data_IF_627985896387
#
_entry.id   IF_627985896387
#
_cell.length_a   1.000
_cell.length_b   1.000
_cell.length_c   1.000
_cell.angle_alpha   90.00
_cell.angle_beta   90.00
_cell.angle_gamma   90.00
#
_symmetry.space_group_name_H-M   'P 1'
#
loop_
_entity.id
_entity.type
_entity.pdbx_description
1 polymer ?
#
# COMPACT_ATOMS: atom_id res chain seq x y z
N UNK A 1 -26.04 5.76 -1.51
CA UNK A 1 -24.71 5.95 -0.78
C UNK A 1 -24.18 7.05 -1.64
N UNK A 2 -23.35 6.87 -3.19
CA UNK A 2 -22.85 7.74 -3.72
C UNK A 2 -22.91 9.23 -3.75
N UNK A 3 -24.04 9.65 -3.47
CA UNK A 3 -24.66 11.29 -3.25
C UNK A 3 -24.29 11.41 -2.01
N UNK A 4 -24.60 10.84 -0.64
CA UNK A 4 -24.46 10.90 0.12
C UNK A 4 -22.88 11.29 1.38
N UNK A 5 -21.70 9.99 0.46
CA UNK A 5 -20.38 10.03 0.70
C UNK A 5 -20.24 11.31 -0.20
N UNK A 6 -20.09 11.97 -1.41
CA UNK A 6 -20.45 13.31 -2.04
C UNK A 6 -20.50 14.71 -1.25
N UNK A 7 -21.86 14.09 -0.66
CA UNK A 7 -22.22 15.70 0.72
C UNK A 7 -21.34 15.72 1.66
N UNK A 8 -21.33 14.36 2.24
CA UNK A 8 -20.18 14.14 3.40
C UNK A 8 -19.09 14.88 2.82
N UNK A 9 -18.53 14.24 1.83
CA UNK A 9 -16.95 14.65 1.29
C UNK A 9 -17.03 16.53 1.23
N UNK A 10 -18.18 17.43 0.75
CA UNK A 10 -18.08 19.04 0.83
C UNK A 10 -18.30 19.46 2.17
N UNK A 11 -18.86 18.68 3.29
CA UNK A 11 -19.10 18.94 4.46
C UNK A 11 -17.72 18.97 5.52
N UNK A 12 -17.30 17.98 5.18
CA UNK A 12 -15.61 17.81 5.45
C UNK A 12 -14.84 18.66 4.76
N UNK A 13 -14.74 19.42 3.79
CA UNK A 13 -13.84 20.11 3.28
C UNK A 13 -13.98 21.74 3.75
N UNK A 14 -15.39 22.05 4.20
CA UNK A 14 -15.39 23.19 5.16
C UNK A 14 -15.02 22.81 6.59
N UNK A 15 -14.40 21.94 6.78
CA UNK A 15 -13.94 21.89 8.49
C UNK A 15 -12.73 22.80 8.42
N UNK A 16 -11.93 23.61 9.46
CA UNK A 16 -10.97 24.03 9.58
C UNK A 16 -9.59 23.49 9.46
N UNK A 17 -8.99 23.65 8.68
CA UNK A 17 -7.72 22.18 8.23
C UNK A 17 -7.75 21.72 6.92
N UNK A 18 -8.91 21.04 6.74
CA UNK A 18 -8.94 20.33 5.83
C UNK A 18 -8.54 21.09 4.73
N UNK A 19 -8.08 20.67 3.96
CA UNK A 19 -7.77 21.28 2.32
C UNK A 19 -8.15 21.11 1.35
N UNK A 20 -8.27 19.50 1.42
CA UNK A 20 -9.23 18.22 0.26
C UNK A 20 -9.72 17.14 0.55
N UNK A 21 -10.50 16.38 -0.01
CA UNK A 21 -11.43 14.73 -0.13
C UNK A 21 -11.33 14.13 -0.77
N UNK A 22 -10.96 13.03 -0.70
CA UNK A 22 -10.50 12.12 -1.85
C UNK A 22 -10.85 10.86 -1.82
N UNK A 23 -12.14 10.26 -2.59
CA UNK A 23 -12.32 8.86 -2.34
C UNK A 23 -10.92 8.13 -2.67
N UNK A 24 -10.62 6.91 -1.85
CA UNK A 24 -9.33 5.94 -2.62
C UNK A 24 -10.28 4.54 -1.99
N UNK A 25 -9.32 3.62 -2.42
CA UNK A 25 -9.61 2.30 -2.00
C UNK A 25 -10.14 1.67 -3.54
N UNK A 26 -10.94 0.09 -3.23
CA UNK A 26 -11.45 -0.68 -4.18
C UNK A 26 -12.60 0.22 -4.79
N UNK A 27 -13.52 1.67 -4.73
CA UNK A 27 -14.50 2.41 -5.31
C UNK A 27 -13.83 3.29 -6.12
N UNK A 28 -12.64 3.89 -5.60
CA UNK A 28 -12.18 4.58 -6.53
C UNK A 28 -11.46 3.99 -7.79
N UNK A 29 -10.72 2.79 -7.64
CA UNK A 29 -10.28 1.60 -8.66
C UNK A 29 -11.29 0.96 -9.53
N UNK A 30 -12.57 1.26 -9.33
CA UNK A 30 -13.89 0.42 -9.78
C UNK A 30 -13.50 -1.38 -9.51
N UNK A 31 -12.46 -1.41 -8.62
CA UNK A 31 -12.62 -2.89 -8.16
C UNK A 31 -13.44 -3.00 -6.82
N UNK A 32 -14.36 -2.83 -6.77
CA UNK A 32 -14.93 -2.88 -5.20
C UNK A 32 -16.21 -3.63 -5.56
N UNK A 33 -16.95 -4.63 -4.27
CA UNK A 33 -17.43 -5.52 -4.42
C UNK A 33 -19.10 -5.23 -3.74
N UNK A 34 -20.04 -5.34 -3.98
CA UNK A 34 -21.32 -4.54 -2.97
C UNK A 34 -20.87 -4.35 -1.68
N UNK A 35 -20.57 -5.54 -0.69
CA UNK A 35 -19.74 -5.43 0.26
C UNK A 35 -19.01 -4.69 0.79
N UNK A 36 -18.30 -3.51 -0.09
CA UNK A 36 -16.72 -2.68 0.13
C UNK A 36 -17.28 -1.69 0.48
N UNK A 37 -16.41 -1.52 1.78
CA UNK A 37 -16.22 0.17 2.38
C UNK A 37 -16.08 1.24 1.36
N UNK A 38 -16.19 2.70 2.11
CA UNK A 38 -15.96 3.64 1.24
C UNK A 38 -15.20 4.34 2.00
N UNK A 39 -13.59 4.08 1.67
CA UNK A 39 -12.74 5.32 2.29
C UNK A 39 -12.27 6.50 1.44
N UNK A 40 -12.57 7.74 2.66
CA UNK A 40 -12.18 8.86 1.90
C UNK A 40 -11.10 9.45 2.90
N UNK A 41 -9.95 9.70 1.90
CA UNK A 41 -8.34 10.46 2.21
C UNK A 41 -9.27 12.22 2.66
N UNK A 42 -9.01 11.93 4.43
CA UNK A 42 -9.64 14.03 4.52
C UNK A 42 -7.69 14.28 4.46
N UNK A 43 -7.37 15.13 3.74
CA UNK A 43 -6.20 15.81 3.39
C UNK A 43 -6.59 17.40 3.95
N UNK A 44 -5.62 17.50 5.36
CA UNK A 44 -5.64 18.19 5.91
C UNK A 44 -3.90 19.28 6.31
N UNK A 45 -4.16 20.29 6.33
CA UNK A 45 -2.46 21.19 6.46
C UNK A 45 -2.64 21.53 7.99
N UNK A 46 -1.72 22.03 8.37
CA UNK A 46 -1.63 22.49 10.38
C UNK A 46 -2.71 21.61 11.36
N UNK A 47 -3.18 22.96 11.45
CA UNK A 47 -4.24 22.42 12.86
C UNK A 47 -5.25 21.74 12.14
N UNK A 48 -6.25 20.52 12.92
CA UNK A 48 -7.30 20.08 12.36
C UNK A 48 -8.65 20.45 13.53
N UNK A 49 -9.55 20.62 12.90
CA UNK A 49 -10.16 21.15 13.84
C UNK A 49 -11.30 19.43 14.19
N UNK A 50 -10.58 18.59 15.27
CA UNK A 50 -11.11 17.84 15.33
C UNK A 50 -12.63 17.72 16.11
N UNK A 51 -13.28 18.72 16.72
CA UNK A 51 -14.05 18.59 17.31
C UNK A 51 -15.90 18.59 16.52
N UNK A 52 -14.98 19.86 15.06
CA UNK A 52 -15.86 19.77 14.14
C UNK A 52 -15.94 18.84 13.28
N UNK A 53 -14.98 18.32 13.33
CA UNK A 53 -15.20 16.52 12.68
C UNK A 53 -15.60 15.81 13.36
N UNK A 54 -15.22 15.56 15.06
CA UNK A 54 -16.54 14.22 15.91
C UNK A 54 -17.67 15.39 15.48
N UNK A 55 -18.23 16.13 15.59
CA UNK A 55 -19.36 16.89 15.57
C UNK A 55 -20.22 16.59 13.87
N UNK A 56 -19.28 16.44 13.08
CA UNK A 56 -19.24 15.63 11.53
C UNK A 56 -20.04 14.09 11.48
N UNK A 57 -18.83 13.27 12.54
CA UNK A 57 -18.92 12.13 12.33
C UNK A 57 -19.81 11.45 13.18
N UNK A 58 -20.37 12.47 14.42
CA UNK A 58 -21.96 11.91 15.34
C UNK A 58 -21.53 11.28 16.21
N UNK A 59 -22.37 11.16 17.22
CA UNK A 59 -22.67 10.86 18.63
C UNK A 59 -21.85 9.29 17.97
N UNK A 60 -21.14 8.97 19.59
CA UNK A 60 -20.08 7.76 19.51
C UNK A 60 -19.05 7.41 18.89
N UNK A 61 -18.73 8.22 17.86
CA UNK A 61 -17.84 8.25 16.44
C UNK A 61 -16.69 8.85 17.68
N UNK A 62 -15.05 7.79 17.82
CA UNK A 62 -14.06 8.72 17.98
C UNK A 62 -13.54 9.19 16.58
N UNK A 63 -12.78 9.88 16.76
CA UNK A 63 -11.89 10.72 15.38
C UNK A 63 -10.69 10.93 16.44
N UNK A 64 -10.00 9.91 15.61
CA UNK A 64 -8.30 10.25 16.32
C UNK A 64 -7.27 10.76 14.99
N UNK A 65 -7.11 11.74 16.00
CA UNK A 65 -6.66 13.19 15.59
C UNK A 65 -5.21 12.45 14.66
N UNK A 66 -4.26 13.43 14.46
CA UNK A 66 -2.67 13.29 13.49
C UNK A 66 -2.08 12.49 14.85
N UNK A 67 -1.39 11.41 14.23
CA UNK A 67 -1.00 10.52 15.35
C UNK A 67 -1.17 9.29 15.74
N UNK A 68 -2.87 9.74 15.95
CA UNK A 68 -3.20 8.56 16.90
C UNK A 68 -3.12 7.28 16.24
N UNK A 69 -3.17 7.15 15.57
CA UNK A 69 -3.04 5.44 14.27
C UNK A 69 -1.43 5.24 14.44
N UNK A 70 -0.93 5.80 14.40
CA UNK A 70 0.65 5.66 14.14
C UNK A 70 1.42 6.37 13.17
N UNK A 71 2.58 6.59 12.83
CA UNK A 71 3.08 7.44 12.50
C UNK A 71 2.66 6.99 10.83
N UNK A 72 2.30 6.39 9.84
CA UNK A 72 1.78 6.58 8.42
C UNK A 72 0.37 6.81 8.52
N UNK A 73 -0.21 5.81 9.04
CA UNK A 73 -1.89 5.77 8.34
C UNK A 73 -2.25 7.20 9.17
N UNK A 74 -1.49 7.54 10.32
CA UNK A 74 -1.81 8.59 10.92
C UNK A 74 -3.58 9.08 11.86
N UNK A 75 -4.44 9.05 11.34
CA UNK A 75 -5.70 9.14 12.26
C UNK A 75 -7.07 9.09 11.41
N UNK A 76 -7.64 9.02 11.77
CA UNK A 76 -8.78 8.97 10.95
C UNK A 76 -10.33 8.63 12.22
N UNK A 77 -10.99 8.22 11.61
CA UNK A 77 -12.40 7.67 12.09
C UNK A 77 -13.26 6.29 11.07
N UNK A 78 -13.99 5.81 12.04
CA UNK A 78 -14.43 4.56 11.37
C UNK A 78 -16.28 4.80 11.22
N UNK A 79 -16.81 4.72 10.44
CA UNK A 79 -18.04 5.30 10.43
C UNK A 79 -18.94 4.29 10.14
N UNK A 80 -19.95 4.55 10.31
CA UNK A 80 -21.05 3.55 9.82
C UNK A 80 -22.21 4.26 9.00
N UNK A 81 -22.78 4.12 8.10
CA UNK A 81 -23.40 5.12 7.51
C UNK A 81 -25.04 4.12 6.51
N UNK A 82 -25.97 4.50 7.29
CA UNK A 82 -26.96 3.50 6.83
C UNK A 82 -26.37 1.89 6.61
N UNK A 83 -25.50 1.89 7.81
CA UNK A 83 -25.59 0.03 7.58
C UNK A 83 -24.10 0.00 7.07
N UNK A 84 -23.59 0.88 5.89
CA UNK A 84 -22.05 0.68 5.23
C UNK A 84 -21.10 1.42 5.77
N UNK A 85 -19.64 0.24 6.08
CA UNK A 85 -18.79 0.92 6.44
C UNK A 85 -18.50 2.14 5.80
N UNK A 86 -17.85 3.22 6.42
CA UNK A 86 -17.03 4.31 5.76
C UNK A 86 -15.91 5.07 6.43
N UNK A 87 -14.56 5.06 6.33
CA UNK A 87 -13.63 4.96 6.63
C UNK A 87 -12.99 6.31 6.08
N UNK A 88 -13.01 7.46 7.22
CA UNK A 88 -12.05 8.58 6.85
C UNK A 88 -10.68 8.37 7.17
N UNK A 89 -9.86 8.86 6.86
CA UNK A 89 -7.94 8.35 6.70
C UNK A 89 -7.44 10.12 6.78
N UNK A 90 -6.59 10.47 7.65
CA UNK A 90 -6.50 11.77 7.56
C UNK A 90 -5.12 11.62 6.97
N UNK A 91 -4.98 12.26 6.12
CA UNK A 91 -3.49 12.47 5.02
C UNK A 91 -2.72 14.19 5.64
N UNK A 92 -1.69 14.11 5.98
CA UNK A 92 -1.23 15.63 5.80
C UNK A 92 -0.47 15.57 4.46
N UNK A 93 -1.28 16.50 3.89
CA UNK A 93 -0.81 17.37 2.45
C UNK A 93 0.36 17.70 2.22
N UNK A 94 1.12 18.20 3.17
CA UNK A 94 2.61 18.55 2.79
C UNK A 94 3.22 17.71 2.96
N UNK A 95 3.50 16.60 3.96
CA UNK A 95 3.75 15.01 4.18
C UNK A 95 3.56 14.42 2.64
N UNK A 96 2.37 14.28 1.70
CA UNK A 96 2.12 13.52 0.93
C UNK A 96 3.06 14.70 -0.29
N UNK A 97 2.94 15.82 -0.63
CA UNK A 97 3.67 16.31 -1.39
C UNK A 97 5.08 15.69 -1.03
N UNK A 98 5.86 16.36 0.05
CA UNK A 98 7.48 15.79 0.31
C UNK A 98 7.36 14.58 -0.36
N UNK A 99 6.74 13.40 -0.21
CA UNK A 99 6.84 11.50 -0.70
C UNK A 99 6.74 11.81 -1.91
N UNK A 100 5.82 12.82 -2.52
CA UNK A 100 5.98 12.71 -4.11
C UNK A 100 7.03 13.31 -4.46
N UNK A 101 7.86 14.42 -4.22
CA UNK A 101 9.39 14.79 -4.93
C UNK A 101 10.01 13.22 -4.49
N UNK A 102 10.14 13.04 -3.31
CA UNK A 102 11.46 12.02 -2.66
C UNK A 102 10.88 10.56 -4.10
N UNK A 103 9.77 9.84 -4.35
CA UNK A 103 9.07 9.35 -5.36
C UNK A 103 9.91 9.86 -6.79
N UNK A 104 9.67 11.34 -7.15
CA UNK A 104 10.35 11.46 -8.20
C UNK A 104 11.97 11.49 -8.17
N UNK A 105 12.44 11.59 -7.04
CA UNK A 105 14.47 11.86 -7.11
C UNK A 105 14.15 9.48 -6.33
N UNK A 106 13.42 8.82 -6.57
CA UNK A 106 13.80 7.32 -6.52
C UNK A 106 14.00 7.02 -5.09
N UNK A 107 13.55 8.13 -4.01
CA UNK A 107 13.63 7.87 -3.18
C UNK A 107 12.35 7.31 -1.98
N UNK A 108 12.56 6.18 -1.38
CA UNK A 108 11.38 5.83 -0.51
C UNK A 108 11.71 5.49 0.47
N UNK A 109 10.78 5.07 1.86
CA UNK A 109 10.72 4.89 3.34
C UNK A 109 9.73 3.43 3.71
N UNK A 110 10.24 2.77 4.20
CA UNK A 110 9.32 1.45 4.47
C UNK A 110 9.15 1.39 6.16
N UNK A 111 8.18 1.58 6.66
CA UNK A 111 7.92 2.38 8.10
C UNK A 111 7.14 1.11 8.86
N UNK A 112 7.22 0.57 10.27
CA UNK A 112 6.25 -0.16 10.80
C UNK A 112 5.25 0.46 10.88
N UNK A 113 3.94 -0.06 10.79
CA UNK A 113 2.58 0.35 10.99
C UNK A 113 1.57 -0.48 11.32
N UNK A 114 1.14 -0.76 12.31
CA UNK A 114 -0.20 -1.24 12.47
C UNK A 114 -1.17 -1.00 10.95
N UNK A 115 -1.85 -2.81 11.15
CA UNK A 115 -2.55 -2.44 9.73
C UNK A 115 -1.75 -3.22 8.70
N UNK A 116 -0.44 -3.23 8.83
CA UNK A 116 0.22 -3.48 7.35
C UNK A 116 1.23 -4.03 7.86
N UNK A 117 1.18 -5.55 7.54
CA UNK A 117 1.93 -6.53 8.08
C UNK A 117 3.34 -6.39 7.47
N UNK A 118 3.58 -6.23 5.97
CA UNK A 118 4.66 -6.20 5.40
C UNK A 118 5.08 -4.63 5.34
N UNK A 119 5.05 -3.75 6.32
CA UNK A 119 5.31 -2.79 6.54
C UNK A 119 4.51 -1.40 5.88
N UNK A 120 4.78 -0.62 5.73
CA UNK A 120 4.46 1.02 5.16
C UNK A 120 4.88 1.41 4.14
N UNK A 121 4.88 1.34 2.81
CA UNK A 121 5.50 1.75 1.70
C UNK A 121 5.01 3.38 1.46
N UNK A 122 5.85 3.94 1.95
CA UNK A 122 5.68 5.88 1.39
C UNK A 122 4.64 5.99 0.24
N UNK A 123 5.90 5.14 -1.09
CA UNK A 123 4.91 5.55 -2.64
C UNK A 123 3.28 5.20 -1.99
N UNK A 124 2.90 4.52 -1.72
CA UNK A 124 1.42 4.56 -1.09
C UNK A 124 0.67 5.93 -0.85
N UNK A 125 1.36 7.01 -0.71
CA UNK A 125 0.63 8.08 -0.36
C UNK A 125 0.40 8.83 -1.81
N UNK A 126 1.27 8.76 -2.90
CA UNK A 126 1.43 9.32 -3.49
C UNK A 126 0.45 8.46 -4.90
N UNK A 127 0.68 6.91 -4.81
CA UNK A 127 -0.85 6.03 -5.31
C UNK A 127 -1.89 6.06 -4.67
N UNK A 128 -2.40 6.42 -4.03
CA UNK A 128 -3.64 7.14 -3.35
C UNK A 128 -4.45 8.41 -4.09
N UNK A 129 -3.52 9.14 -4.49
CA UNK A 129 -3.67 10.44 -4.95
C UNK A 129 -3.84 10.12 -6.58
N UNK A 130 -2.61 9.34 -7.31
CA UNK A 130 -3.14 9.08 -8.53
C UNK A 130 -4.33 7.94 -8.95
N UNK A 131 -4.54 7.01 -7.70
CA UNK A 131 -5.81 6.24 -8.29
C UNK A 131 -6.98 6.69 -7.78
N UNK A 132 -7.02 7.20 -6.58
CA UNK A 132 -8.34 7.97 -6.13
C UNK A 132 -9.23 9.39 -6.74
N UNK A 133 -9.94 9.44 -6.60
CA UNK A 133 -11.27 10.29 -6.70
C UNK A 133 -11.64 11.74 -6.20
N UNK A 134 -11.03 12.71 -6.52
CA UNK A 134 -10.96 13.95 -5.96
C UNK A 134 -12.76 13.96 -5.70
N UNK A 135 -13.10 14.14 -4.69
CA UNK A 135 -14.85 15.06 -4.28
C UNK A 135 -14.44 15.94 -3.97
N UNK A 136 -13.54 16.73 -3.59
CA UNK A 136 -13.36 18.14 -2.71
C UNK A 136 -12.19 18.71 -2.64
N UNK A 137 -11.89 20.12 -3.42
CA UNK A 137 -10.61 20.39 -3.60
C UNK A 137 -11.24 21.90 -3.87
N UNK A 138 -10.81 22.73 -2.61
CA UNK A 138 -11.55 23.98 -3.36
C UNK A 138 -10.45 24.77 -3.94
N UNK A 139 -8.38 24.13 -3.24
CA UNK A 139 -7.77 25.04 -4.02
C UNK A 139 -7.02 24.85 -5.10
N UNK A 140 -7.69 23.48 -5.45
CA UNK A 140 -7.30 22.60 -7.27
C UNK A 140 -5.86 22.18 -6.64
N UNK A 141 -5.08 22.29 -5.53
CA UNK A 141 -4.26 21.50 -5.18
C UNK A 141 -4.10 20.19 -5.09
N UNK A 142 -4.82 19.14 -4.66
CA UNK A 142 -5.01 17.68 -4.88
C UNK A 142 -4.98 17.36 -6.31
N UNK A 143 -6.33 18.35 -6.79
CA UNK A 143 -6.79 18.29 -8.46
C UNK A 143 -5.23 17.84 -9.25
N UNK A 144 -4.00 18.94 -8.87
CA UNK A 144 -2.89 19.01 -10.07
C UNK A 144 -2.32 17.97 -9.14
N UNK A 145 -1.75 17.96 -7.95
CA UNK A 145 -1.19 16.91 -8.16
C UNK A 145 -1.46 15.21 -8.53
N UNK A 146 -2.85 14.85 -8.38
CA UNK A 146 -3.44 14.37 -9.19
C UNK A 146 -2.94 13.80 -10.53
N UNK A 147 -2.77 15.10 -11.07
CA UNK A 147 -2.69 14.88 -12.60
C UNK A 147 -0.91 14.60 -12.82
N UNK A 148 -0.05 14.99 -11.75
CA UNK A 148 1.59 14.79 -11.89
C UNK A 148 1.23 13.89 -10.89
N UNK A 149 0.94 12.58 -10.39
CA UNK A 149 0.86 11.37 -9.96
C UNK A 149 0.79 10.11 -10.94
N UNK A 150 -0.46 10.41 -11.85
CA UNK A 150 -0.36 9.90 -12.93
C UNK A 150 0.54 9.17 -13.86
N UNK A 151 1.46 10.14 -13.67
CA UNK A 151 2.67 9.21 -14.30
C UNK A 151 3.61 9.20 -13.06
N UNK A 152 3.89 7.57 -13.23
CA UNK A 152 4.98 6.99 -12.49
C UNK A 152 6.25 7.31 -12.81
N UNK A 153 6.63 7.75 -11.48
CA UNK A 153 8.31 8.03 -11.85
C UNK A 153 9.24 6.89 -11.89
N UNK A 154 10.05 7.53 -13.34
CA UNK A 154 11.05 5.81 -13.84
C UNK A 154 12.20 6.19 -12.45
N UNK A 155 12.54 7.54 -11.75
CA UNK A 155 13.31 6.78 -10.71
C UNK A 155 12.86 6.23 -9.45
N UNK A 156 11.74 6.23 -9.12
CA UNK A 156 11.05 4.93 -8.17
C UNK A 156 10.60 3.86 -8.87
N UNK A 157 10.73 3.60 -10.20
CA UNK A 157 10.63 2.18 -10.90
C UNK A 157 12.01 1.21 -10.04
N UNK A 158 12.92 2.25 -11.07
CA UNK A 158 14.52 1.66 -10.60
C UNK A 158 15.06 1.15 -9.46
N UNK A 159 14.12 2.39 -8.65
CA UNK A 159 14.84 1.98 -7.05
C UNK A 159 13.84 0.85 -6.60
N UNK A 160 12.91 0.89 -6.62
CA UNK A 160 11.87 -0.41 -6.09
C UNK A 160 12.51 -1.86 -6.56
N UNK A 161 12.81 -1.60 -8.08
CA UNK A 161 13.00 -2.85 -8.96
C UNK A 161 14.86 -3.41 -7.76
N UNK A 162 15.16 -2.07 -7.79
CA UNK A 162 16.83 -2.52 -7.15
C UNK A 162 16.72 -2.84 -5.80
N UNK A 163 16.05 -2.44 -5.04
CA UNK A 163 15.36 -2.87 -3.63
C UNK A 163 15.05 -4.88 -3.50
N UNK A 164 14.95 -5.16 -5.10
CA UNK A 164 14.42 -6.55 -4.68
C UNK A 164 15.73 -7.61 -4.50
N UNK A 165 17.03 -7.17 -4.37
CA UNK A 165 17.76 -7.99 -3.88
C UNK A 165 17.73 -8.46 -2.17
N UNK A 166 17.15 -7.33 -1.59
CA UNK A 166 16.77 -7.79 -0.14
C UNK A 166 15.86 -9.52 -0.28
N UNK A 167 15.24 -9.97 -1.33
CA UNK A 167 14.62 -11.16 -1.24
C UNK A 167 15.04 -12.35 -1.28
N UNK A 168 16.30 -12.33 -2.01
CA UNK A 168 17.21 -13.00 -2.07
C UNK A 168 18.14 -13.30 -0.80
N UNK A 169 18.16 -11.91 -0.27
CA UNK A 169 18.79 -12.09 1.20
C UNK A 169 18.25 -12.97 2.51
N UNK A 170 17.12 -12.08 2.03
CA UNK A 170 15.81 -12.82 2.87
C UNK A 170 15.48 -14.65 3.09
N UNK A 171 15.53 -14.78 1.72
CA UNK A 171 15.56 -16.67 1.37
C UNK A 171 17.12 -17.18 2.02
N UNK A 172 17.90 -16.69 1.44
CA UNK A 172 19.45 -16.82 2.50
C UNK A 172 19.23 -17.10 3.78
N UNK A 173 18.68 -16.27 4.72
CA UNK A 173 18.39 -16.55 6.32
C UNK A 173 17.56 -16.99 6.30
N UNK A 174 16.39 -17.10 5.76
CA UNK A 174 15.33 -18.66 5.88
C UNK A 174 16.07 -19.87 5.97
N UNK A 175 16.96 -20.07 5.16
CA UNK A 175 17.49 -21.36 4.66
C UNK A 175 18.70 -21.79 5.92
N UNK A 176 19.09 -20.53 7.33
CA UNK A 176 19.59 -20.57 8.19
C UNK A 176 18.35 -21.47 8.97
N UNK A 177 17.33 -20.89 9.13
CA UNK A 177 16.34 -21.16 10.05
C UNK A 177 15.82 -22.44 9.54
N UNK A 178 15.66 -22.83 8.39
CA UNK A 178 14.78 -23.88 7.85
C UNK A 178 15.90 -24.91 8.16
N UNK A 179 16.82 -24.78 8.14
CA UNK A 179 18.05 -26.13 9.40
C UNK A 179 17.64 -26.68 10.64
N UNK A 180 17.50 -25.97 11.66
CA UNK A 180 16.52 -25.78 12.97
C UNK A 180 15.35 -26.03 13.30
N UNK A 181 14.61 -25.79 11.78
CA UNK A 181 12.86 -25.81 11.84
C UNK A 181 12.43 -25.04 12.53
N UNK A 182 12.70 -23.55 12.30
CA UNK A 182 12.67 -22.31 12.98
C UNK A 182 11.07 -22.14 12.02
N UNK A 183 9.95 -22.31 12.28
CA UNK A 183 8.98 -22.31 11.28
C UNK A 183 8.33 -20.94 10.90
N UNK A 184 8.68 -19.96 12.96
CA UNK A 184 8.44 -18.27 12.41
C UNK A 184 9.18 -17.76 11.78
N UNK A 185 10.55 -17.70 12.16
CA UNK A 185 11.54 -17.13 11.30
C UNK A 185 11.50 -16.92 9.48
N UNK A 186 11.27 -18.65 9.45
CA UNK A 186 11.11 -19.51 8.02
C UNK A 186 9.72 -18.25 7.26
N UNK A 187 8.95 -18.61 8.28
CA UNK A 187 7.74 -17.93 7.98
C UNK A 187 8.02 -16.19 7.53
N UNK A 188 8.25 -15.36 8.83
CA UNK A 188 8.35 -13.98 8.23
C UNK A 188 9.47 -13.96 7.49
N UNK A 189 10.70 -14.25 6.73
CA UNK A 189 11.47 -14.12 6.03
C UNK A 189 10.64 -14.34 4.70
N UNK A 190 10.12 -15.39 4.49
CA UNK A 190 9.55 -15.90 3.39
C UNK A 190 8.15 -14.84 2.79
N UNK A 191 7.36 -14.13 3.70
CA UNK A 191 6.23 -13.40 3.77
C UNK A 191 6.94 -12.06 3.05
N UNK A 192 8.05 -11.66 3.77
CA UNK A 192 8.56 -10.43 3.39
C UNK A 192 9.51 -10.80 2.17
N UNK A 193 9.84 -11.46 1.96
CA UNK A 193 10.48 -11.52 0.68
C UNK A 193 9.73 -11.81 -0.76
N UNK A 194 8.41 -12.18 -0.50
CA UNK A 194 7.19 -12.29 -1.73
C UNK A 194 6.86 -10.88 -1.62
N UNK A 195 7.07 -10.27 -0.29
CA UNK A 195 6.56 -8.63 -0.41
C UNK A 195 7.15 -7.88 -1.38
N UNK A 196 8.13 -7.88 -1.03
CA UNK A 196 9.50 -7.00 -2.29
C UNK A 196 9.47 -7.78 -3.34
N UNK A 197 9.05 -8.75 -3.40
CA UNK A 197 9.38 -8.98 -5.55
C UNK A 197 7.73 -8.27 -6.01
N UNK A 198 6.89 -8.32 -5.04
CA UNK A 198 5.60 -7.87 -5.41
C UNK A 198 6.06 -6.67 -5.68
N UNK A 199 6.48 -5.64 -4.69
CA UNK A 199 6.77 -4.41 -4.99
C UNK A 199 7.49 -4.40 -6.19
N UNK A 200 8.18 -4.69 -6.40
CA UNK A 200 9.46 -4.40 -7.34
C UNK A 200 8.57 -4.83 -8.96
N UNK A 201 7.76 -6.32 -8.72
CA UNK A 201 6.74 -6.60 -9.56
C UNK A 201 6.06 -5.35 -10.50
N UNK A 202 5.27 -4.60 -9.14
CA UNK A 202 4.38 -3.63 -9.78
C UNK A 202 4.96 -2.34 -9.98
N UNK A 203 6.15 -2.09 -9.71
CA UNK A 203 7.04 -0.86 -10.23
C UNK A 203 7.82 -1.02 -11.62
N UNK A 204 8.02 -2.03 -12.01
CA UNK A 204 8.47 -2.66 -13.79
C UNK A 204 7.61 -2.40 -14.29
N UNK A 205 6.03 -2.91 -14.05
CA UNK A 205 4.70 -2.44 -14.99
C UNK A 205 4.62 -0.54 -14.24
N UNK A 206 5.39 0.03 -13.92
CA UNK A 206 4.65 1.51 -13.07
C UNK A 206 3.33 1.23 -12.77
N UNK A 207 3.28 0.58 -12.31
CA UNK A 207 1.82 0.41 -11.44
C UNK A 207 1.97 0.85 -9.58
N UNK A 208 1.26 1.49 -9.05
CA UNK A 208 0.87 2.04 -7.55
C UNK A 208 0.83 0.80 -6.92
N UNK A 209 1.57 0.49 -6.35
CA UNK A 209 1.06 -0.86 -5.21
C UNK A 209 0.63 0.22 -3.81
N UNK A 210 -0.58 0.25 -3.10
CA UNK A 210 -0.87 1.00 -1.93
C UNK A 210 -1.05 0.19 -0.66
N UNK A 211 -0.75 -1.17 -0.84
CA UNK A 211 -0.99 -2.39 0.21
C UNK A 211 -0.73 -3.38 0.06
N UNK A 212 -0.15 -4.34 0.60
CA UNK A 212 -0.22 -6.05 0.73
C UNK A 212 -1.91 -6.35 0.44
N UNK A 213 -2.67 -6.11 0.60
CA UNK A 213 -4.25 -6.29 0.53
C UNK A 213 -4.59 -6.76 -1.40
N UNK A 214 -4.15 -7.99 -0.92
CA UNK A 214 -5.03 -8.42 -2.64
C UNK A 214 -3.72 -8.18 -3.73
N UNK A 215 -2.48 -7.60 -3.41
CA UNK A 215 -1.25 -7.61 -4.08
C UNK A 215 -0.75 -8.84 -4.77
N UNK A 216 -0.88 -9.38 -4.35
CA UNK A 216 -0.23 -10.37 -4.79
C UNK A 216 -1.31 -11.45 -6.52
N UNK A 217 -2.47 -11.19 -6.07
CA UNK A 217 -3.36 -10.95 -7.25
C UNK A 217 -3.49 -10.30 -8.37
N UNK A 218 -2.67 -9.53 -8.11
CA UNK A 218 -2.79 -8.24 -9.23
C UNK A 218 -1.10 -8.95 -9.74
N UNK A 219 -0.22 -9.03 -9.10
CA UNK A 219 1.08 -9.31 -9.12
C UNK A 219 1.66 -10.52 -10.45
N UNK A 220 0.37 -11.45 -10.32
CA UNK A 220 0.79 -12.46 -10.90
C UNK A 220 0.16 -12.46 -11.93
N UNK A 221 -0.89 -11.63 -12.44
CA UNK A 221 -1.24 -11.18 -13.74
C UNK A 221 -0.28 -9.67 -15.03
N UNK A 222 0.85 -9.14 -13.68
CA UNK A 222 1.75 -8.48 -14.60
C UNK A 222 2.61 -9.50 -15.58
N UNK A 223 2.73 -8.74 -16.61
CA UNK A 223 3.93 -9.34 -17.95
C UNK A 223 5.25 -9.30 -17.39
N UNK A 224 5.50 -8.83 -16.08
CA UNK A 224 6.90 -9.12 -15.78
C UNK A 224 7.04 -10.48 -14.40
N UNK A 225 6.00 -10.65 -14.36
CA UNK A 225 5.88 -11.92 -13.46
C UNK A 225 5.86 -13.19 -13.66
N UNK A 226 6.97 -14.04 -13.08
CA UNK A 226 7.81 -15.54 -13.67
C UNK A 226 6.25 -15.90 -14.06
N UNK A 227 6.55 -17.10 -14.79
CA UNK A 227 5.83 -18.34 -15.15
C UNK A 227 5.16 -19.21 -13.67
N UNK A 228 3.68 -18.94 -13.49
CA UNK A 228 3.45 -19.78 -12.36
C UNK A 228 3.56 -18.89 -10.61
N UNK A 229 4.03 -17.63 -10.88
CA UNK A 229 4.20 -16.77 -9.68
C UNK A 229 3.33 -16.76 -8.73
N UNK A 230 1.92 -16.61 -9.20
CA UNK A 230 0.96 -16.69 -7.90
C UNK A 230 0.64 -18.04 -7.35
N UNK A 231 0.61 -19.15 -7.94
CA UNK A 231 0.68 -20.62 -7.60
C UNK A 231 1.64 -21.15 -6.69
N UNK A 232 2.46 -20.60 -7.28
CA UNK A 232 4.23 -20.92 -6.33
C UNK A 232 4.17 -20.28 -5.06
N UNK A 233 3.90 -19.13 -4.95
CA UNK A 233 3.92 -18.24 -3.44
C UNK A 233 2.38 -18.86 -2.70
N UNK A 234 1.44 -19.29 -3.31
CA UNK A 234 0.46 -19.24 -2.23
C UNK A 234 0.95 -20.96 -1.75
N UNK A 235 1.85 -21.71 -2.57
CA UNK A 235 2.47 -22.90 -2.06
C UNK A 235 3.29 -22.90 -1.12
N UNK A 236 3.95 -21.95 -1.18
CA UNK A 236 5.35 -21.08 -0.09
C UNK A 236 4.30 -20.54 0.84
N UNK A 237 3.67 -19.48 1.15
CA UNK A 237 3.02 -19.47 2.28
C UNK A 237 1.89 -20.17 2.82
N UNK A 238 1.02 -21.09 1.98
CA UNK A 238 0.06 -21.91 2.52
C UNK A 238 0.50 -22.79 3.54
N UNK A 239 1.23 -23.46 3.16
CA UNK A 239 2.25 -24.48 3.96
C UNK A 239 3.99 -24.80 4.23
N UNK A 240 4.79 -23.50 4.74
CA UNK A 240 6.12 -24.09 4.86
C UNK A 240 6.55 -25.11 4.92
N UNK A 241 5.76 -25.42 6.24
CA UNK A 241 6.40 -27.02 6.70
C UNK A 241 6.33 -26.71 8.11
N UNK A 242 6.71 -27.84 8.73
CA UNK A 242 6.51 -28.12 10.28
C UNK A 242 8.28 -28.30 11.18
N UNK A 243 8.44 -29.05 9.65
CA UNK A 243 10.01 -30.17 9.92
C UNK A 243 11.09 -29.60 9.64
N UNK A 244 12.44 -29.65 9.25
CA UNK A 244 13.93 -28.67 8.90
C UNK A 244 13.51 -29.11 7.64
N UNK A 245 13.31 -30.71 7.23
CA UNK A 245 13.17 -31.36 5.55
C UNK A 245 12.11 -30.27 4.99
N UNK A 246 11.04 -30.35 5.46
CA UNK A 246 10.08 -29.59 4.83
C UNK A 246 10.58 -28.11 4.55
N UNK A 247 11.03 -27.36 5.71
CA UNK A 247 11.16 -26.16 5.56
C UNK A 247 12.33 -25.72 4.61
N UNK A 248 13.41 -26.66 4.24
CA UNK A 248 14.43 -26.69 3.57
C UNK A 248 13.99 -27.10 2.22
N UNK A 249 12.70 -27.70 1.73
CA UNK A 249 12.55 -27.75 0.56
C UNK A 249 11.69 -26.38 0.17
N UNK A 250 11.19 -25.67 0.97
CA UNK A 250 10.05 -24.80 0.70
C UNK A 250 11.14 -23.57 0.22
N UNK A 251 12.43 -23.68 1.34
CA UNK A 251 12.93 -22.38 0.84
C UNK A 251 13.71 -22.45 -0.02
N UNK A 252 13.96 -23.50 -0.62
CA UNK A 252 14.52 -24.24 -1.91
C UNK A 252 13.72 -23.74 -3.32
N UNK A 253 12.54 -23.70 -2.83
CA UNK A 253 11.88 -23.22 -4.47
C UNK A 253 11.10 -21.99 -3.78
N UNK A 254 11.14 -21.49 -2.86
CA UNK A 254 11.65 -20.02 -2.65
C UNK A 254 13.00 -19.14 -2.95
N UNK A 255 13.71 -19.92 -3.10
CA UNK A 255 15.23 -19.33 -3.83
C UNK A 255 15.17 -19.50 -5.29
N UNK A 256 14.21 -20.08 -5.94
CA UNK A 256 13.89 -20.44 -7.50
C UNK A 256 13.00 -19.26 -7.72
N UNK A 257 12.27 -18.79 -7.26
CA UNK A 257 11.55 -18.18 -7.03
C UNK A 257 11.77 -16.90 -7.25
N UNK A 258 12.41 -16.61 -6.32
CA UNK A 258 13.37 -14.99 -5.82
C UNK A 258 14.61 -15.33 -7.35
N UNK A 259 15.07 -15.58 -7.68
CA UNK A 259 16.02 -15.40 -9.07
C UNK A 259 15.31 -15.36 -9.96
N UNK A 260 14.39 -16.70 -10.35
CA UNK A 260 14.29 -15.65 -11.94
C UNK A 260 13.41 -14.66 -11.61
N UNK A 261 12.68 -14.00 -10.81
CA UNK A 261 11.84 -13.26 -10.56
C UNK A 261 12.94 -11.74 -10.41
N UNK A 262 13.70 -11.79 -10.20
CA UNK A 262 14.68 -10.71 -9.89
C UNK A 262 15.60 -10.81 -11.05
N UNK A 263 15.43 -11.76 -12.10
CA UNK A 263 16.20 -12.27 -13.41
C UNK A 263 15.20 -11.31 -14.13
N UNK A 264 14.07 -11.87 -14.10
CA UNK A 264 13.13 -10.90 -15.05
C UNK A 264 12.80 -9.57 -15.12
N UNK A 265 13.51 -9.04 -13.85
CA UNK A 265 13.31 -7.83 -13.86
C UNK A 265 14.78 -6.82 -13.89
N UNK A 266 15.76 -7.50 -14.65
CA UNK A 266 16.71 -7.16 -14.62
C UNK A 266 16.29 -6.30 -16.41
N UNK A 267 16.73 -4.99 -16.68
CA UNK A 267 17.05 -4.67 -18.31
C UNK A 267 17.47 -5.45 -19.50
N UNK A 268 16.66 -5.80 -19.85
CA UNK A 268 16.91 -6.60 -21.15
C UNK A 268 18.43 -5.73 -21.87
N UNK A 269 19.67 -6.17 -21.89
CA UNK A 269 20.39 -5.45 -22.58
C UNK A 269 20.14 -5.09 -23.60
N UNK A 270 19.96 -3.69 -24.07
CA UNK A 270 19.10 -3.13 -25.19
C UNK A 270 20.44 -3.63 -26.63
N UNK A 271 20.19 -4.50 -27.08
CA UNK A 271 20.95 -4.79 -28.82
C UNK A 271 19.59 -3.31 -29.71
#
# INVERSE_FOLDING_TARGET
MQKKIEDMAGRLAEVPGVVAVLLGGSRARGEHRPDSDWDLGVYYRGALDLAALGALAGPGVEVAGPGGWGPWVNGGAWLTVDGVAVDWILRDADRVGRVWEDCREGRYEVGVQAGHPLGFWSPCYAGEVALGRVLADPSGELTDLRRRTAHYPEALRQALMAGAWEAEFLVAAAAKGAARADVLHVSLCLSRAVGVLVQALYAEDRRWCLNEKGALAVAETLPGAPPGFGPRVRALLGAPGATAEQLVATVAEARLLAEETVAALRPSAAT
#
